data_IF_720465398795
#
_entry.id   IF_720465398795
#
_cell.length_a   1.000
_cell.length_b   1.000
_cell.length_c   1.000
_cell.angle_alpha   90.00
_cell.angle_beta   90.00
_cell.angle_gamma   90.00
#
_symmetry.space_group_name_H-M   'P 1'
#
loop_
_entity.id
_entity.type
_entity.pdbx_description
1 polymer ?
#
# COMPACT_ATOMS: atom_id res chain seq x y z
N UNK A 1 6.35 -39.47 30.07
CA UNK A 1 5.43 -39.31 29.45
C UNK A 1 5.46 -37.18 29.26
N UNK A 2 5.75 -36.71 30.13
CA UNK A 2 5.30 -35.19 30.28
C UNK A 2 6.49 -34.50 29.66
N UNK A 3 7.94 -34.78 29.43
CA UNK A 3 8.75 -34.01 29.47
C UNK A 3 8.99 -34.13 27.39
N UNK A 4 8.20 -35.37 26.88
CA UNK A 4 8.17 -35.47 25.40
C UNK A 4 6.69 -34.49 24.77
N UNK A 5 6.14 -33.84 25.63
CA UNK A 5 5.27 -32.62 24.94
C UNK A 5 5.83 -31.54 24.86
N UNK A 6 6.64 -31.31 26.19
CA UNK A 6 7.25 -29.79 26.43
C UNK A 6 8.59 -29.97 24.91
N UNK A 7 9.11 -31.05 24.84
CA UNK A 7 10.30 -30.80 23.49
C UNK A 7 9.08 -30.39 22.01
N UNK A 8 8.43 -30.87 21.59
CA UNK A 8 7.09 -30.95 20.77
C UNK A 8 6.78 -29.46 20.57
N UNK A 9 5.87 -29.01 21.62
CA UNK A 9 6.07 -27.20 22.01
C UNK A 9 6.85 -26.54 21.16
N UNK A 10 8.18 -26.98 22.01
CA UNK A 10 8.93 -26.18 21.94
C UNK A 10 9.65 -26.01 20.44
N UNK A 11 9.83 -27.30 19.62
CA UNK A 11 10.02 -27.38 18.36
C UNK A 11 9.33 -27.07 17.72
N UNK A 12 7.76 -26.43 17.97
CA UNK A 12 6.86 -25.97 17.09
C UNK A 12 7.11 -24.38 16.86
N UNK A 13 6.97 -23.69 18.10
CA UNK A 13 7.53 -22.22 18.17
C UNK A 13 8.62 -22.21 17.82
N UNK A 14 9.46 -23.12 17.73
CA UNK A 14 10.56 -22.20 17.22
C UNK A 14 10.94 -22.48 15.26
N UNK A 15 9.84 -23.47 15.41
CA UNK A 15 9.76 -23.27 13.61
C UNK A 15 8.40 -22.61 12.97
N UNK A 16 7.70 -21.19 14.13
CA UNK A 16 7.26 -20.72 13.86
C UNK A 16 8.36 -19.37 13.32
N UNK A 17 8.35 -19.36 11.58
CA UNK A 17 8.71 -18.41 11.46
C UNK A 17 8.61 -16.96 11.70
N UNK A 18 9.05 -16.22 12.73
CA UNK A 18 8.67 -14.63 12.72
C UNK A 18 8.26 -14.30 11.72
N UNK A 19 7.19 -13.45 11.75
CA UNK A 19 6.60 -13.06 10.51
C UNK A 19 7.75 -11.84 9.45
N UNK A 20 8.08 -12.35 8.35
CA UNK A 20 9.28 -11.72 7.71
C UNK A 20 8.36 -10.58 7.26
N UNK A 21 7.90 -9.61 8.48
CA UNK A 21 7.53 -7.91 7.32
C UNK A 21 5.84 -8.49 7.07
N UNK A 22 5.20 -7.25 7.29
CA UNK A 22 4.25 -7.36 6.29
C UNK A 22 4.03 -6.80 5.13
N UNK A 23 2.77 -7.20 4.37
CA UNK A 23 2.52 -6.58 3.54
C UNK A 23 1.86 -5.37 3.50
N UNK A 24 2.04 -4.34 3.31
CA UNK A 24 1.13 -3.25 3.22
C UNK A 24 0.46 -2.51 1.90
N UNK A 25 -0.31 -2.15 2.11
CA UNK A 25 -0.73 -1.02 0.85
C UNK A 25 -1.12 0.04 1.44
N UNK A 26 -0.62 0.72 0.27
CA UNK A 26 -0.72 2.35 0.52
C UNK A 26 -1.60 2.87 -0.57
N UNK A 27 -2.55 3.70 -0.64
CA UNK A 27 -3.18 4.04 -1.26
C UNK A 27 -2.87 6.02 -0.68
N UNK A 28 -2.30 6.60 -2.03
CA UNK A 28 -2.01 7.78 -2.20
C UNK A 28 -0.57 8.27 -1.46
N UNK A 29 0.35 7.05 -1.36
CA UNK A 29 1.82 6.48 -1.37
C UNK A 29 2.67 7.67 -1.95
N UNK A 30 1.96 8.17 -2.88
CA UNK A 30 3.27 9.13 -3.61
C UNK A 30 3.50 10.61 -3.33
N UNK A 31 2.36 10.83 -2.58
CA UNK A 31 2.14 12.41 -1.32
C UNK A 31 3.48 12.16 -0.29
N UNK A 32 3.88 13.37 -0.01
CA UNK A 32 5.23 13.70 1.24
C UNK A 32 4.91 12.77 2.44
N UNK A 33 3.73 12.62 3.11
CA UNK A 33 2.97 11.54 4.11
C UNK A 33 3.18 10.41 3.61
N UNK A 34 2.69 9.62 2.27
CA UNK A 34 3.03 8.51 1.65
C UNK A 34 4.82 7.94 1.30
N UNK A 35 5.51 8.99 0.89
CA UNK A 35 6.68 8.70 0.55
C UNK A 35 8.15 7.97 1.74
N UNK A 36 7.36 9.64 3.20
CA UNK A 36 7.91 8.99 4.44
C UNK A 36 7.45 7.69 5.03
N UNK A 37 6.58 7.44 5.20
CA UNK A 37 5.94 6.16 5.75
C UNK A 37 6.10 5.07 4.79
N UNK A 38 6.51 5.09 3.56
CA UNK A 38 7.24 3.87 3.56
C UNK A 38 8.20 3.61 3.13
N UNK A 39 8.89 4.63 3.17
CA UNK A 39 10.40 4.36 3.23
C UNK A 39 10.61 3.48 4.77
N UNK A 40 10.09 4.44 5.73
CA UNK A 40 9.87 3.70 7.08
C UNK A 40 9.80 2.14 7.65
N UNK A 41 8.32 2.08 6.95
CA UNK A 41 7.66 0.61 6.93
C UNK A 41 9.02 -0.51 6.27
N UNK A 42 9.19 0.09 4.78
CA UNK A 42 10.96 -0.56 4.07
C UNK A 42 11.37 -0.81 5.14
N UNK A 43 12.70 -0.34 5.62
CA UNK A 43 13.36 -0.07 6.47
C UNK A 43 13.37 -0.52 7.62
N UNK A 44 12.13 -1.28 8.34
CA UNK A 44 11.70 -1.97 9.47
C UNK A 44 10.92 -3.52 8.75
N UNK A 45 11.19 -3.75 7.61
CA UNK A 45 11.76 -5.08 6.49
C UNK A 45 10.18 -5.31 6.38
N UNK A 46 9.21 -4.48 6.27
CA UNK A 46 7.97 -4.99 5.30
C UNK A 46 7.87 -4.82 4.43
N UNK A 47 7.09 -5.46 3.25
CA UNK A 47 6.48 -5.08 1.69
C UNK A 47 5.57 -4.12 1.68
N UNK A 48 5.63 -2.98 0.67
CA UNK A 48 4.81 -1.96 0.58
C UNK A 48 4.66 -2.04 -0.86
N UNK A 49 3.23 -2.29 -0.79
CA UNK A 49 2.76 -1.72 -2.14
C UNK A 49 1.87 -0.52 -2.22
N UNK A 50 2.57 0.37 -3.30
CA UNK A 50 2.00 1.83 -3.18
C UNK A 50 0.95 1.88 -4.64
N UNK A 51 -0.01 2.16 -4.54
CA UNK A 51 -1.60 2.41 -5.13
C UNK A 51 -1.11 3.74 -6.09
N UNK A 52 -0.82 4.10 -7.07
CA UNK A 52 -0.75 5.02 -7.94
C UNK A 52 -1.66 5.31 -9.23
N UNK A 53 -1.51 6.21 -9.58
CA UNK A 53 -2.48 6.59 -10.55
C UNK A 53 -1.97 6.12 -12.01
N UNK A 54 -0.39 6.61 -12.33
CA UNK A 54 0.34 5.57 -13.00
C UNK A 54 1.69 5.31 -12.29
N UNK A 55 1.97 3.94 -12.46
CA UNK A 55 3.65 3.31 -11.55
C UNK A 55 4.74 3.71 -12.52
N UNK A 56 3.98 3.79 -14.19
CA UNK A 56 5.40 4.38 -15.05
C UNK A 56 5.98 5.64 -14.73
N UNK A 57 4.80 6.52 -14.96
CA UNK A 57 5.43 8.31 -14.74
C UNK A 57 5.72 8.12 -12.91
N UNK A 58 5.15 7.68 -11.77
CA UNK A 58 5.53 7.28 -10.84
C UNK A 58 6.99 6.89 -10.36
N UNK A 59 7.46 6.08 -11.17
CA UNK A 59 9.00 5.67 -11.50
C UNK A 59 10.54 6.63 -12.24
N UNK A 60 9.73 7.38 -12.96
CA UNK A 60 10.33 8.35 -14.29
C UNK A 60 11.13 8.96 -13.42
N UNK A 61 12.59 9.20 -13.51
CA UNK A 61 13.95 10.14 -12.95
C UNK A 61 13.30 10.87 -12.96
N UNK A 62 13.04 12.06 -14.03
CA UNK A 62 12.97 13.02 -14.49
C UNK A 62 11.59 13.99 -14.34
N UNK A 63 10.74 13.35 -13.40
CA UNK A 63 9.43 14.02 -13.05
C UNK A 63 8.65 14.59 -11.69
N UNK A 64 9.81 13.82 -10.55
CA UNK A 64 9.82 14.77 -9.11
C UNK A 64 9.78 16.52 -9.15
N UNK A 65 8.49 16.94 -9.97
CA UNK A 65 8.35 17.82 -9.43
C UNK A 65 7.44 18.19 -7.65
N UNK A 66 7.80 19.32 -7.57
CA UNK A 66 7.05 19.84 -5.86
C UNK A 66 5.77 19.52 -6.30
N UNK A 67 4.91 19.85 -7.40
CA UNK A 67 3.56 19.86 -7.69
C UNK A 67 2.83 18.83 -7.98
N UNK A 68 4.07 17.52 -8.27
CA UNK A 68 3.20 16.38 -8.45
C UNK A 68 3.93 15.06 -7.93
N UNK A 69 3.19 14.69 -6.33
CA UNK A 69 3.95 13.66 -5.68
C UNK A 69 4.49 12.23 -6.84
N UNK A 70 5.59 12.62 -6.87
CA UNK A 70 6.06 11.22 -7.46
C UNK A 70 7.42 10.66 -6.83
N UNK A 71 8.02 9.29 -6.60
CA UNK A 71 8.97 8.73 -6.14
C UNK A 71 9.97 9.17 -6.73
N UNK A 72 10.12 8.72 -7.76
CA UNK A 72 11.15 8.94 -8.51
C UNK A 72 11.87 7.64 -8.52
N UNK A 73 13.20 7.16 -10.29
CA UNK A 73 13.67 6.12 -9.80
C UNK A 73 14.80 6.05 -8.99
N UNK A 74 15.51 6.70 -8.37
CA UNK A 74 15.96 6.60 -7.01
C UNK A 74 16.00 6.24 -5.57
N UNK A 75 14.71 6.61 -5.86
CA UNK A 75 13.63 6.41 -4.50
C UNK A 75 13.78 5.06 -4.33
N UNK A 76 12.81 4.17 -5.64
CA UNK A 76 12.73 2.71 -5.44
C UNK A 76 13.77 2.16 -5.55
N UNK A 77 15.06 2.52 -6.03
CA UNK A 77 16.41 1.92 -6.18
C UNK A 77 16.50 1.35 -4.74
N UNK A 78 16.23 3.43 -3.73
CA UNK A 78 16.97 2.87 -2.42
C UNK A 78 16.06 1.84 -1.72
N UNK A 79 14.72 1.53 -1.96
CA UNK A 79 14.05 0.81 -1.03
C UNK A 79 13.07 0.22 -1.97
N UNK A 80 13.65 -1.04 -2.57
CA UNK A 80 13.24 -2.27 -3.54
C UNK A 80 12.28 -3.18 -2.52
N UNK A 81 12.19 -2.79 -1.81
CA UNK A 81 10.57 -3.50 -0.66
C UNK A 81 9.35 -2.73 -0.98
N UNK A 82 9.75 -1.75 -1.82
CA UNK A 82 8.47 -0.64 -2.66
C UNK A 82 7.82 -1.20 -3.82
N UNK A 83 6.54 -1.52 -3.68
CA UNK A 83 6.35 -1.59 -5.46
C UNK A 83 5.12 -0.53 -5.96
N UNK A 84 5.16 -0.51 -6.85
CA UNK A 84 4.24 0.14 -7.32
C UNK A 84 2.91 -0.37 -8.24
N UNK A 85 1.68 0.03 -7.97
CA UNK A 85 0.92 -0.42 -8.64
C UNK A 85 -0.19 0.32 -8.99
N UNK A 86 -0.60 0.33 -10.53
CA UNK A 86 -1.82 1.13 -11.23
C UNK A 86 -3.06 1.21 -10.13
N UNK A 87 -3.44 2.40 -10.22
CA UNK A 87 -5.20 2.35 -10.00
C UNK A 87 -5.08 4.00 -9.54
N UNK A 88 -6.72 3.88 -10.14
CA UNK A 88 -7.56 5.10 -10.65
C UNK A 88 -7.77 5.77 -9.46
N UNK A 89 -8.52 5.34 -8.67
CA UNK A 89 -9.37 5.26 -7.57
C UNK A 89 -10.77 6.01 -8.03
N UNK A 90 -11.55 5.97 -9.01
CA UNK A 90 -12.95 6.29 -9.82
C UNK A 90 -12.13 8.09 -10.53
N UNK A 91 -11.20 8.39 -10.82
CA UNK A 91 -11.03 9.39 -11.87
C UNK A 91 -11.53 8.61 -13.29
N UNK A 92 -12.83 9.27 -13.88
CA UNK A 92 -12.89 8.78 -15.01
C UNK A 92 -12.04 9.40 -16.18
N UNK A 93 -11.08 10.43 -15.65
CA UNK A 93 -9.79 10.93 -16.43
C UNK A 93 -9.14 9.75 -17.18
N UNK A 94 -9.00 10.06 -18.62
CA UNK A 94 -8.75 9.43 -19.39
C UNK A 94 -7.29 8.80 -19.48
N UNK A 95 -6.87 9.48 -18.54
CA UNK A 95 -5.14 9.37 -18.02
C UNK A 95 -4.90 8.28 -17.41
N UNK A 96 -5.59 7.63 -17.30
CA UNK A 96 -5.78 5.82 -16.96
C UNK A 96 -7.02 5.45 -16.89
N UNK A 97 -6.79 4.21 -18.50
CA UNK A 97 -7.87 3.96 -19.26
C UNK A 97 -8.81 3.08 -18.16
N UNK A 98 -10.36 2.71 -18.30
CA UNK A 98 -11.00 2.28 -17.63
C UNK A 98 -10.81 0.56 -17.42
N UNK A 99 -9.96 0.32 -18.10
CA UNK A 99 -9.25 -1.31 -18.04
C UNK A 99 -7.79 -1.34 -17.28
N UNK A 100 -8.03 -0.81 -16.37
CA UNK A 100 -6.54 -1.43 -14.76
C UNK A 100 -7.69 -2.02 -13.71
N UNK A 101 -7.82 -3.44 -14.40
CA UNK A 101 -8.56 -4.42 -13.40
C UNK A 101 -7.46 -5.17 -12.61
N UNK A 102 -7.50 -5.72 -11.98
CA UNK A 102 -7.07 -6.71 -11.34
C UNK A 102 -6.24 -5.65 -10.30
N UNK A 103 -6.18 -4.44 -10.02
CA UNK A 103 -5.26 -4.14 -8.70
C UNK A 103 -5.84 -5.07 -7.47
N UNK A 104 -6.89 -4.85 -7.14
CA UNK A 104 -7.79 -5.93 -6.21
C UNK A 104 -6.88 -6.99 -5.96
N UNK A 105 -6.93 -7.28 -6.48
CA UNK A 105 -6.32 -9.00 -6.39
C UNK A 105 -5.24 -9.40 -6.40
N UNK A 106 -4.04 -8.22 -6.98
CA UNK A 106 -2.83 -8.07 -6.98
C UNK A 106 -2.57 -7.74 -5.62
N UNK A 107 -3.04 -6.72 -5.27
CA UNK A 107 -2.30 -5.87 -3.83
C UNK A 107 -2.92 -6.00 -2.70
N UNK A 108 -4.79 -6.25 -3.11
CA UNK A 108 -5.47 -6.19 -1.36
C UNK A 108 -5.45 -7.69 -1.14
N UNK A 109 -5.97 -8.92 -1.95
CA UNK A 109 -5.85 -10.15 -1.69
C UNK A 109 -4.75 -10.48 -0.65
N UNK A 110 -3.60 -10.03 -1.12
CA UNK A 110 -2.27 -10.41 0.36
C UNK A 110 -2.10 -9.43 1.35
N UNK A 111 -2.76 -8.40 1.39
CA UNK A 111 -2.48 -6.76 2.04
C UNK A 111 -2.88 -7.75 3.62
N UNK A 112 -1.26 -7.43 4.71
CA UNK A 112 -2.32 -7.63 6.41
C UNK A 112 -2.54 -6.53 6.80
N UNK A 113 -2.36 -4.99 6.32
CA UNK A 113 -2.54 -3.71 5.89
C UNK A 113 -2.83 -2.89 5.10
N UNK A 114 -4.35 -2.41 5.13
CA UNK A 114 -4.31 -1.10 3.62
C UNK A 114 -4.69 -0.07 4.63
N UNK A 115 -3.77 1.02 4.11
CA UNK A 115 -3.30 2.11 4.72
C UNK A 115 -3.93 3.46 3.44
N UNK A 116 -5.00 3.95 3.76
CA UNK A 116 -5.55 4.78 2.72
C UNK A 116 -5.19 6.89 3.53
N UNK A 117 -4.50 6.61 2.67
CA UNK A 117 -3.66 8.28 2.71
C UNK A 117 -4.30 9.01 1.71
N UNK A 118 -5.15 8.88 0.57
CA UNK A 118 -5.76 9.75 -0.10
C UNK A 118 -6.23 11.28 0.59
N UNK A 119 -5.63 12.58 0.14
CA UNK A 119 -6.23 13.38 0.83
C UNK A 119 -6.83 14.20 0.05
N UNK A 120 -7.92 15.18 0.38
CA UNK A 120 -8.59 16.37 -0.48
C UNK A 120 -10.01 16.14 0.39
N UNK A 121 -10.64 17.21 0.62
CA UNK A 121 -12.45 16.88 0.40
C UNK A 121 -12.79 17.01 -1.13
N UNK A 122 -12.46 16.59 -2.14
CA UNK A 122 -13.40 16.28 -3.54
C UNK A 122 -14.02 15.03 -3.59
N UNK A 123 -15.25 15.21 -3.68
CA UNK A 123 -16.06 14.38 -4.87
C UNK A 123 -15.15 13.13 -5.45
N UNK A 124 -14.17 12.90 -6.02
CA UNK A 124 -13.58 11.85 -6.12
C UNK A 124 -12.62 11.08 -5.47
N UNK A 125 -12.31 11.90 -4.61
CA UNK A 125 -11.49 11.08 -3.26
C UNK A 125 -12.12 10.69 -2.19
N UNK A 126 -13.27 11.31 -1.76
CA UNK A 126 -14.31 10.02 -1.38
C UNK A 126 -14.54 8.97 -2.38
N UNK A 127 -14.99 8.59 -3.18
CA UNK A 127 -14.91 7.85 -4.38
C UNK A 127 -13.91 7.09 -4.65
N UNK A 128 -12.78 7.20 -4.11
CA UNK A 128 -11.45 6.46 -4.27
C UNK A 128 -11.57 5.46 -2.63
N UNK A 129 -11.85 6.62 -1.50
CA UNK A 129 -11.68 5.90 -0.01
C UNK A 129 -12.76 4.90 -0.14
N UNK A 130 -14.21 5.11 -0.89
CA UNK A 130 -15.31 4.39 -1.04
C UNK A 130 -14.71 2.82 -1.30
N UNK A 131 -13.81 2.84 -2.88
CA UNK A 131 -13.57 1.90 -3.76
C UNK A 131 -12.45 1.21 -2.61
N UNK A 132 -11.62 1.83 -2.20
CA UNK A 132 -10.32 1.27 -1.66
C UNK A 132 -11.10 0.64 -0.32
N UNK A 133 -11.91 0.96 0.39
CA UNK A 133 -12.60 0.42 1.77
C UNK A 133 -13.16 -1.04 1.09
N UNK A 134 -13.99 -0.49 0.04
CA UNK A 134 -15.37 -1.76 -0.07
C UNK A 134 -14.63 -3.11 -0.80
N UNK A 135 -13.70 -2.36 -1.42
CA UNK A 135 -12.67 -3.67 -2.39
C UNK A 135 -11.89 -4.33 -1.73
N UNK A 136 -10.95 -3.60 -0.10
CA UNK A 136 -10.31 -4.59 0.42
C UNK A 136 -10.82 -5.15 1.17
N UNK A 137 -12.39 -4.67 2.21
CA UNK A 137 -13.14 -6.26 2.69
C UNK A 137 -13.95 -7.21 1.51
N UNK A 138 -14.00 -6.50 0.49
CA UNK A 138 -14.47 -7.77 -0.37
C UNK A 138 -12.67 -8.76 -0.43
N UNK A 139 -11.77 -8.35 -0.74
CA UNK A 139 -10.73 -9.08 -0.99
C UNK A 139 -9.95 -10.31 0.05
N UNK A 140 -10.27 -9.13 0.43
CA UNK A 140 -9.36 -9.80 2.30
C UNK A 140 -9.96 -8.87 3.31
N UNK A 141 -10.79 -9.49 3.79
CA UNK A 141 -12.05 -8.87 5.40
C UNK A 141 -10.79 -9.08 6.34
N UNK A 142 -9.84 -9.90 6.16
CA UNK A 142 -8.66 -9.66 7.78
C UNK A 142 -7.61 -8.62 7.46
N UNK A 143 -7.26 -7.72 6.84
CA UNK A 143 -6.69 -7.24 6.75
C UNK A 143 -6.70 -6.01 7.48
N UNK A 144 -5.94 -5.45 8.18
CA UNK A 144 -6.17 -3.91 9.40
C UNK A 144 -6.49 -3.00 8.21
N UNK A 145 -7.39 -2.14 8.57
CA UNK A 145 -7.81 -0.93 7.80
C UNK A 145 -7.34 0.37 8.38
N UNK A 146 -6.22 1.30 7.80
CA UNK A 146 -6.26 2.24 8.72
C UNK A 146 -6.92 3.38 7.44
N UNK A 147 -7.84 4.28 7.59
CA UNK A 147 -8.17 5.37 6.63
C UNK A 147 -7.69 6.86 7.45
N UNK A 148 -7.08 7.38 6.95
CA UNK A 148 -6.92 9.01 7.62
C UNK A 148 -7.42 9.80 6.73
N UNK A 149 -8.23 10.73 7.95
CA UNK A 149 -9.64 11.45 6.94
C UNK A 149 -8.68 13.20 6.25
N UNK A 150 -8.70 13.75 5.37
CA UNK A 150 -8.10 14.63 5.16
C UNK A 150 -8.44 15.81 5.94
N UNK A 151 -7.47 16.78 6.51
CA UNK A 151 -8.39 18.36 7.37
C UNK A 151 -8.59 18.96 6.04
N UNK A 152 -9.66 19.89 6.39
CA UNK A 152 -9.78 20.52 5.65
C UNK A 152 -8.78 21.71 5.27
N UNK A 153 -8.44 22.14 4.24
CA UNK A 153 -7.66 23.26 4.37
C UNK A 153 -7.74 24.20 4.75
N UNK A 154 -7.85 25.06 5.88
CA UNK A 154 -7.76 25.97 6.68
C UNK A 154 -6.82 27.46 5.82
#
# INVERSE_FOLDING_TARGET
MMNCFICITALLLASLNAANGFHIVLAGGTGKVGRELSSKLVQDGHDVTILCRNAFLAAAPSKVSSDFGWLGQSFLEKYPGIKLRDWDGGDLLDIVGQDWVGWQDDALSKADCVVNLCGGFTQQREMATERIVRESLRCNPTALQITVAPKDEE
#
